data_IF_532396280141
#
_entry.id   IF_532396280141
#
_cell.length_a   1.000
_cell.length_b   1.000
_cell.length_c   1.000
_cell.angle_alpha   90.00
_cell.angle_beta   90.00
_cell.angle_gamma   90.00
#
_symmetry.space_group_name_H-M   'P 1'
#
loop_
_entity.id
_entity.type
_entity.pdbx_description
1 polymer ?
#
# COMPACT_ATOMS: atom_id res chain seq x y z
N UNK A 1 -9.44 54.55 5.21
CA UNK A 1 -8.17 53.81 5.53
C UNK A 1 -7.61 53.18 6.85
N UNK A 2 -7.74 51.83 7.22
CA UNK A 2 -7.40 50.79 7.07
C UNK A 2 -8.10 50.00 7.78
N UNK A 3 -9.05 48.97 7.23
CA UNK A 3 -9.37 47.85 8.11
C UNK A 3 -8.64 46.65 8.14
N UNK A 4 -7.93 46.27 9.29
CA UNK A 4 -7.24 44.93 9.43
C UNK A 4 -8.61 44.35 10.74
N UNK A 5 -8.44 43.47 10.24
CA UNK A 5 -9.41 42.14 11.15
C UNK A 5 -8.27 41.31 11.63
N UNK A 6 -8.37 40.65 12.39
CA UNK A 6 -6.95 39.42 13.24
C UNK A 6 -7.70 38.41 13.84
N UNK A 7 -8.06 37.05 13.03
CA UNK A 7 -8.93 35.99 13.74
C UNK A 7 -8.53 35.33 14.05
N UNK A 8 -9.32 34.93 15.70
CA UNK A 8 -9.83 34.16 16.49
C UNK A 8 -9.54 32.87 15.82
N UNK A 9 -7.99 31.81 16.03
CA UNK A 9 -7.50 30.63 15.63
C UNK A 9 -8.24 29.42 16.80
N UNK A 10 -9.41 28.81 16.69
CA UNK A 10 -9.50 28.23 17.36
C UNK A 10 -9.12 26.56 17.07
N UNK A 11 -8.04 25.78 17.26
CA UNK A 11 -7.50 24.51 17.23
C UNK A 11 -8.39 23.47 17.71
N UNK A 12 -9.85 22.93 16.56
CA UNK A 12 -10.57 22.01 17.08
C UNK A 12 -9.44 20.36 17.11
N UNK A 13 -9.25 20.13 18.01
CA UNK A 13 -8.51 18.32 17.91
C UNK A 13 -9.69 17.52 17.99
N UNK A 14 -10.19 16.81 16.76
CA UNK A 14 -11.32 15.44 16.93
C UNK A 14 -10.67 14.64 16.98
N UNK A 15 -10.40 14.41 18.84
CA UNK A 15 -10.45 12.86 19.16
C UNK A 15 -11.65 12.03 18.31
N UNK A 16 -11.28 10.95 17.75
CA UNK A 16 -12.40 10.36 17.02
C UNK A 16 -12.38 8.98 17.77
N UNK A 17 -13.62 8.70 18.80
CA UNK A 17 -13.86 7.34 19.32
C UNK A 17 -14.37 7.00 18.12
N UNK A 18 -13.86 5.53 17.74
CA UNK A 18 -14.13 4.44 16.80
C UNK A 18 -15.80 3.65 17.39
N UNK A 19 -16.79 4.28 16.60
CA UNK A 19 -17.89 3.72 16.52
C UNK A 19 -18.25 2.47 15.40
N UNK A 20 -18.22 1.06 15.96
CA UNK A 20 -18.98 -0.07 15.31
C UNK A 20 -19.98 -0.37 14.33
N UNK A 21 -20.45 0.96 13.38
CA UNK A 21 -21.68 0.70 12.82
C UNK A 21 -21.62 1.69 11.58
N UNK A 22 -20.67 2.35 10.81
CA UNK A 22 -20.83 3.35 9.53
C UNK A 22 -20.02 2.19 8.56
N UNK A 23 -20.72 2.23 7.37
CA UNK A 23 -19.98 1.88 6.52
C UNK A 23 -18.90 2.82 6.20
N UNK A 24 -17.54 2.61 5.60
CA UNK A 24 -16.63 3.33 5.60
C UNK A 24 -16.93 4.12 4.00
N UNK A 25 -16.74 5.25 4.30
CA UNK A 25 -16.75 5.99 3.07
C UNK A 25 -16.51 5.61 1.86
N UNK A 26 -16.94 5.45 0.73
CA UNK A 26 -16.37 4.65 -0.43
C UNK A 26 -15.17 5.49 -0.65
N UNK A 27 -14.21 4.41 -1.07
CA UNK A 27 -12.59 5.06 -1.08
C UNK A 27 -12.59 6.68 -2.08
N UNK A 28 -12.19 7.57 -2.30
CA UNK A 28 -12.08 8.61 -2.59
C UNK A 28 -11.57 8.27 -4.18
N UNK A 29 -12.46 8.29 -5.60
CA UNK A 29 -11.95 8.48 -6.91
C UNK A 29 -10.87 8.91 -6.84
N UNK A 30 -9.74 7.98 -6.39
CA UNK A 30 -8.29 8.59 -6.95
C UNK A 30 -8.04 8.27 -8.25
N UNK A 31 -7.95 9.75 -9.36
CA UNK A 31 -7.77 9.80 -9.71
C UNK A 31 -5.97 8.80 -10.55
N UNK A 32 -6.22 7.77 -11.33
CA UNK A 32 -4.60 7.10 -11.64
C UNK A 32 -3.46 7.94 -12.11
N UNK A 33 -2.69 8.64 -11.98
CA UNK A 33 -1.62 9.58 -12.04
C UNK A 33 -0.51 9.20 -13.13
N UNK A 34 -0.55 8.25 -13.18
CA UNK A 34 0.72 7.62 -14.12
C UNK A 34 2.12 7.71 -13.15
N UNK A 35 1.92 8.22 -12.25
CA UNK A 35 3.16 9.10 -11.54
C UNK A 35 3.97 7.65 -10.48
N UNK A 36 3.79 6.86 -10.54
CA UNK A 36 4.76 5.39 -10.28
C UNK A 36 5.88 5.65 -10.51
N UNK A 37 6.63 5.88 -10.09
CA UNK A 37 7.75 5.15 -10.30
C UNK A 37 8.97 4.41 -9.71
N UNK A 38 9.08 3.13 -10.76
CA UNK A 38 9.80 2.37 -10.39
C UNK A 38 10.73 2.22 -10.17
N UNK A 39 11.64 2.99 -10.42
CA UNK A 39 13.54 3.01 -10.08
C UNK A 39 13.46 3.95 -8.11
N UNK A 40 12.45 4.40 -7.88
CA UNK A 40 12.55 4.69 -6.55
C UNK A 40 12.53 3.39 -5.50
N UNK A 41 13.61 3.15 -4.85
CA UNK A 41 14.07 2.21 -3.97
C UNK A 41 14.97 0.56 -4.82
N UNK A 42 14.55 0.66 -6.19
CA UNK A 42 14.87 -0.60 -6.92
C UNK A 42 16.69 -0.26 -6.56
N UNK A 43 17.10 -1.53 -6.87
CA UNK A 43 18.27 -2.08 -6.33
C UNK A 43 19.06 -2.39 -8.16
N UNK A 44 20.58 -1.78 -8.20
CA UNK A 44 21.22 -2.08 -9.41
C UNK A 44 21.23 -3.64 -9.64
N UNK A 45 21.01 -4.61 -8.81
CA UNK A 45 21.25 -6.14 -9.18
C UNK A 45 20.66 -6.81 -8.09
N UNK A 46 19.59 -7.58 -8.30
CA UNK A 46 18.67 -8.04 -7.01
C UNK A 46 19.11 -8.97 -6.10
N UNK A 47 19.35 -9.44 -5.06
CA UNK A 47 19.78 -10.01 -4.02
C UNK A 47 19.52 -11.68 -4.49
N UNK A 48 19.93 -12.64 -3.57
CA UNK A 48 19.28 -13.94 -3.55
C UNK A 48 18.22 -14.11 -3.05
N UNK A 49 18.16 -13.39 -1.51
CA UNK A 49 16.81 -13.45 -0.75
C UNK A 49 16.49 -12.48 0.38
N UNK A 50 15.45 -12.40 0.40
CA UNK A 50 14.72 -10.74 0.93
C UNK A 50 13.41 -11.12 1.83
N UNK A 51 13.46 -10.48 2.83
CA UNK A 51 12.33 -10.60 3.90
C UNK A 51 11.71 -9.70 3.55
N UNK A 52 10.14 -9.72 3.24
CA UNK A 52 9.36 -8.15 2.80
C UNK A 52 7.70 -8.80 3.46
N UNK A 53 7.41 -7.53 3.62
CA UNK A 53 5.90 -7.47 3.60
C UNK A 53 5.11 -6.75 2.73
N UNK A 54 4.14 -6.96 2.83
CA UNK A 54 3.10 -6.65 1.96
C UNK A 54 1.87 -5.90 1.85
N UNK A 55 1.34 -4.59 0.83
CA UNK A 55 -0.39 -4.50 0.74
C UNK A 55 -0.63 -5.41 0.16
N UNK A 56 -1.87 -5.74 -0.15
CA UNK A 56 -2.68 -6.81 -1.39
C UNK A 56 -3.78 -5.72 -1.42
N UNK A 57 -3.73 -5.18 -2.37
CA UNK A 57 -5.40 -4.28 -3.11
C UNK A 57 -5.78 -5.04 -4.13
N UNK A 58 -7.10 -6.05 -3.74
CA UNK A 58 -7.49 -6.50 -5.22
C UNK A 58 -8.86 -5.89 -5.73
N UNK A 59 -9.40 -6.76 -6.40
CA UNK A 59 -10.73 -6.11 -7.24
C UNK A 59 -11.88 -7.53 -7.69
N UNK A 60 -13.05 -6.57 -8.12
CA UNK A 60 -13.76 -7.66 -7.90
C UNK A 60 -13.52 -8.47 -9.30
N UNK A 61 -13.41 -9.71 -9.50
CA UNK A 61 -13.49 -11.08 -9.83
C UNK A 61 -12.03 -11.63 -9.93
N UNK A 62 -11.04 -10.57 -9.64
CA UNK A 62 -9.45 -10.93 -9.99
C UNK A 62 -9.08 -12.43 -9.36
N UNK A 63 -9.47 -12.67 -8.05
CA UNK A 63 -9.23 -13.85 -7.47
C UNK A 63 -10.10 -14.33 -6.38
N UNK A 64 -10.85 -15.47 -6.75
CA UNK A 64 -11.81 -16.00 -5.81
C UNK A 64 -11.15 -16.22 -4.35
N UNK A 65 -10.04 -17.06 -3.84
CA UNK A 65 -9.51 -16.29 -2.41
C UNK A 65 -9.78 -14.68 -1.77
N UNK A 66 -9.66 -13.97 -2.87
CA UNK A 66 -9.57 -12.47 -1.72
C UNK A 66 -10.79 -12.15 -1.68
N UNK A 67 -10.89 -11.38 -0.88
CA UNK A 67 -12.67 -10.71 -0.74
C UNK A 67 -11.77 -9.12 -0.47
N UNK A 68 -12.21 -8.43 -1.64
CA UNK A 68 -11.94 -7.18 -1.48
C UNK A 68 -12.92 -6.38 -0.69
N UNK A 69 -12.15 -5.30 -0.14
CA UNK A 69 -13.28 -4.56 1.30
C UNK A 69 -13.84 -3.74 0.42
N UNK A 70 -13.42 -3.19 -0.94
CA UNK A 70 -14.90 -2.65 -2.00
C UNK A 70 -15.53 -3.60 -3.12
N UNK A 71 -16.38 -4.09 -2.74
CA UNK A 71 -17.19 -5.49 -4.00
C UNK A 71 -17.29 -5.09 -4.83
N UNK A 72 -17.48 -3.64 -5.37
CA UNK A 72 -17.34 -3.09 -6.98
C UNK A 72 -16.16 -2.67 -7.47
N UNK A 73 -14.97 -2.66 -6.34
CA UNK A 73 -13.74 -2.52 -6.92
C UNK A 73 -13.55 -2.48 -8.27
N UNK A 74 -12.82 -2.25 -9.41
CA UNK A 74 -12.05 -1.68 -10.71
C UNK A 74 -10.76 -2.38 -10.82
N UNK A 75 -10.17 -2.91 -11.85
CA UNK A 75 -8.74 -2.95 -11.72
C UNK A 75 -8.04 -1.62 -11.91
N UNK A 76 -8.70 -0.65 -12.50
CA UNK A 76 -8.82 0.76 -12.70
C UNK A 76 -8.56 1.58 -10.95
N UNK A 77 -9.46 1.12 -10.13
CA UNK A 77 -9.38 1.85 -9.04
C UNK A 77 -8.13 1.22 -8.16
N UNK A 78 -8.02 -0.31 -8.40
CA UNK A 78 -6.96 -1.03 -7.41
C UNK A 78 -6.28 -0.46 -7.55
N UNK A 79 -5.49 -0.05 -9.09
CA UNK A 79 -4.64 0.16 -9.74
C UNK A 79 -3.86 2.12 -8.85
N UNK A 80 -5.26 2.76 -8.88
CA UNK A 80 -4.85 3.90 -8.63
C UNK A 80 -4.84 3.90 -7.06
N UNK A 81 -5.38 3.01 -6.23
CA UNK A 81 -5.50 2.96 -4.75
C UNK A 81 -4.26 2.55 -4.43
N UNK A 82 -3.20 1.35 -4.80
CA UNK A 82 -1.99 1.11 -4.22
C UNK A 82 -1.29 1.64 -4.92
N UNK A 83 -1.05 2.91 -5.81
CA UNK A 83 -0.33 3.65 -6.37
C UNK A 83 -0.05 4.95 -5.45
N UNK A 84 -1.25 5.30 -4.57
CA UNK A 84 -1.71 6.63 -3.78
C UNK A 84 -1.30 6.14 -2.40
N UNK A 85 -1.43 4.36 -2.14
CA UNK A 85 -0.58 4.00 -0.85
C UNK A 85 1.12 4.39 -0.73
N UNK A 86 1.48 4.18 -2.51
CA UNK A 86 2.97 4.04 -2.37
C UNK A 86 3.52 5.69 -1.89
N UNK A 87 2.84 6.33 -2.33
CA UNK A 87 3.09 7.85 -2.55
C UNK A 87 3.15 8.50 -1.28
N UNK A 88 1.93 7.71 0.27
CA UNK A 88 1.86 8.22 0.89
C UNK A 88 3.00 7.65 1.96
N UNK A 89 3.48 6.23 1.39
CA UNK A 89 4.85 5.38 2.65
C UNK A 89 5.73 6.49 1.60
N UNK A 90 6.49 6.45 0.73
CA UNK A 90 7.24 6.81 0.21
C UNK A 90 7.46 8.64 0.62
N UNK A 91 6.57 8.83 0.84
CA UNK A 91 6.82 10.14 2.03
C UNK A 91 6.89 10.29 3.03
N UNK A 92 6.35 9.19 3.56
CA UNK A 92 6.98 9.04 5.09
C UNK A 92 7.08 6.77 5.23
N UNK A 93 9.01 7.19 4.59
CA UNK A 93 8.82 5.51 4.99
C UNK A 93 9.62 5.15 6.13
N UNK A 94 8.28 5.00 7.11
CA UNK A 94 8.52 4.29 8.80
C UNK A 94 7.89 2.96 8.55
N UNK A 95 8.55 2.35 9.37
CA UNK A 95 7.61 1.07 10.26
C UNK A 95 6.54 1.29 10.73
N UNK A 96 6.22 2.38 11.19
CA UNK A 96 4.57 2.82 11.65
C UNK A 96 4.01 3.76 10.31
N UNK A 97 4.27 3.78 10.10
CA UNK A 97 3.05 4.34 8.70
C UNK A 97 2.82 2.87 7.66
N UNK A 98 3.93 2.10 7.51
CA UNK A 98 3.24 0.91 7.02
C UNK A 98 2.25 0.24 7.55
N UNK A 99 2.78 -0.23 9.16
CA UNK A 99 1.87 -0.59 9.93
C UNK A 99 0.30 -0.04 9.60
N UNK A 100 -0.21 1.16 9.92
CA UNK A 100 -1.10 1.94 9.60
C UNK A 100 -1.50 1.72 8.17
N UNK A 101 -0.68 1.93 7.07
CA UNK A 101 -0.86 1.64 5.76
C UNK A 101 -1.42 -0.14 5.73
N UNK A 102 -0.75 -0.71 6.04
CA UNK A 102 -1.04 -2.24 5.46
C UNK A 102 -2.27 -2.44 6.95
N UNK A 103 -3.10 -2.23 7.80
CA UNK A 103 -4.05 -2.52 8.81
C UNK A 103 -5.04 -1.62 8.22
N UNK A 104 -4.96 -0.53 7.63
CA UNK A 104 -6.05 0.21 7.10
C UNK A 104 -6.59 -0.64 5.74
N UNK A 105 -5.61 -0.91 4.77
CA UNK A 105 -6.26 -1.46 3.30
C UNK A 105 -5.82 -2.78 2.94
N UNK A 106 -4.59 -3.33 3.59
CA UNK A 106 -4.58 -4.53 3.01
C UNK A 106 -5.05 -5.83 3.12
N UNK A 107 -5.25 -6.52 2.20
CA UNK A 107 -6.46 -7.70 1.90
C UNK A 107 -6.10 -8.95 1.67
N UNK A 108 -4.78 -8.95 2.07
CA UNK A 108 -3.82 -10.30 2.64
C UNK A 108 -4.61 -10.82 4.21
N UNK A 109 -4.72 -11.89 4.40
CA UNK A 109 -5.81 -12.31 5.53
C UNK A 109 -4.78 -12.07 6.78
N UNK A 110 -2.96 -12.38 6.53
CA UNK A 110 -2.14 -12.20 7.40
C UNK A 110 -1.77 -10.72 7.62
N UNK A 111 -2.03 -9.98 7.23
CA UNK A 111 -1.47 -8.71 7.34
C UNK A 111 -2.45 -7.61 8.56
N UNK A 112 -1.32 -7.38 9.19
CA UNK A 112 -0.20 -5.99 8.40
C UNK A 112 1.00 -6.93 9.14
N UNK A 113 1.20 -8.30 9.81
CA UNK A 113 2.52 -8.99 10.66
C UNK A 113 3.05 -9.88 9.46
N UNK A 114 2.39 -10.29 8.65
CA UNK A 114 2.65 -11.39 7.54
C UNK A 114 4.03 -10.80 6.94
N UNK A 115 5.29 -11.28 7.01
CA UNK A 115 6.56 -11.60 6.37
C UNK A 115 6.91 -12.97 5.39
N UNK A 116 6.82 -12.81 4.39
CA UNK A 116 7.20 -13.28 3.01
C UNK A 116 8.80 -13.19 3.09
N UNK A 117 9.33 -14.60 2.64
CA UNK A 117 10.48 -14.91 2.08
C UNK A 117 10.46 -14.84 0.48
N UNK A 118 11.44 -14.07 -0.04
CA UNK A 118 11.53 -14.05 -2.19
C UNK A 118 12.86 -14.97 -1.24
N UNK A 119 13.00 -15.83 -2.34
CA UNK A 119 14.27 -16.19 -2.88
C UNK A 119 14.61 -16.27 -4.19
N UNK A 120 15.85 -16.61 -5.22
CA UNK A 120 16.56 -16.18 -6.67
C UNK A 120 15.99 -17.70 -7.26
N UNK A 121 15.68 -18.48 -6.42
CA UNK A 121 15.29 -20.16 -6.47
C UNK A 121 13.76 -20.03 -6.20
N UNK A 122 13.33 -21.05 -6.75
CA UNK A 122 11.65 -21.19 -6.58
C UNK A 122 11.01 -20.56 -4.82
N UNK A 123 10.67 -20.08 -5.14
CA UNK A 123 9.82 -19.39 -3.58
C UNK A 123 8.64 -19.68 -3.28
N UNK A 124 7.83 -20.51 -4.44
CA UNK A 124 6.27 -20.64 -4.15
C UNK A 124 5.77 -19.48 -4.33
N UNK A 125 6.05 -18.28 -4.65
CA UNK A 125 5.71 -17.18 -4.62
C UNK A 125 5.25 -16.22 -5.92
N UNK A 126 4.07 -15.72 -6.46
CA UNK A 126 4.13 -15.25 -7.88
C UNK A 126 5.10 -14.79 -8.05
N UNK A 127 5.74 -15.08 -9.26
CA UNK A 127 6.82 -14.11 -10.27
C UNK A 127 7.63 -12.80 -10.09
N UNK A 128 6.19 -12.16 -10.22
CA UNK A 128 6.35 -10.49 -10.22
C UNK A 128 6.58 -10.19 -8.77
N UNK A 129 5.67 -10.58 -8.26
CA UNK A 129 6.12 -10.31 -6.14
C UNK A 129 7.56 -10.98 -5.57
N UNK A 130 8.05 -12.08 -6.38
CA UNK A 130 9.42 -12.58 -5.89
C UNK A 130 10.24 -11.60 -6.42
N UNK A 131 10.62 -11.06 -8.12
CA UNK A 131 11.37 -10.85 -8.54
C UNK A 131 11.22 -8.79 -7.81
N UNK A 132 10.34 -8.49 -7.49
CA UNK A 132 10.18 -7.26 -7.01
C UNK A 132 10.95 -6.95 -5.51
N UNK A 133 10.43 -8.59 -4.95
CA UNK A 133 11.50 -8.33 -3.27
C UNK A 133 12.72 -8.32 -3.49
N UNK A 134 13.40 -9.14 -4.41
CA UNK A 134 14.77 -8.97 -4.48
C UNK A 134 15.56 -8.13 -5.06
N UNK A 135 14.29 -7.34 -5.70
CA UNK A 135 15.01 -6.12 -6.72
C UNK A 135 14.82 -4.67 -6.02
N UNK A 136 14.44 -4.71 -4.39
CA UNK A 136 14.04 -3.78 -3.94
C UNK A 136 14.95 -3.49 -2.76
N UNK A 137 15.52 -2.34 -2.18
CA UNK A 137 16.21 -1.49 -1.25
C UNK A 137 15.40 -1.93 0.14
N UNK A 138 16.30 -2.20 1.20
CA UNK A 138 15.95 -2.67 2.79
C UNK A 138 14.86 -1.23 3.00
N UNK A 139 13.80 -0.99 3.86
CA UNK A 139 13.32 0.11 3.97
C UNK A 139 12.20 0.58 2.79
N UNK A 140 13.02 0.35 1.53
CA UNK A 140 12.13 1.02 0.20
C UNK A 140 10.58 0.20 0.18
N UNK A 141 9.37 0.62 -0.46
CA UNK A 141 8.46 -0.36 -1.08
C UNK A 141 8.38 -0.12 -2.75
N UNK A 142 8.36 -1.14 -3.30
CA UNK A 142 7.80 -0.98 -4.69
C UNK A 142 6.53 -1.83 -5.03
N UNK A 143 6.17 -1.83 -6.07
CA UNK A 143 4.98 -2.19 -6.47
C UNK A 143 4.81 -3.64 -7.50
N UNK A 144 4.32 -4.44 -7.48
CA UNK A 144 4.06 -5.41 -8.08
C UNK A 144 2.41 -6.01 -8.63
N UNK A 145 2.34 -6.14 -9.72
CA UNK A 145 0.60 -7.17 -10.24
C UNK A 145 1.01 -8.98 -10.40
N UNK A 146 0.46 -9.38 -9.59
CA UNK A 146 0.08 -11.05 -9.20
C UNK A 146 -1.30 -11.24 -9.22
N UNK A 147 -1.58 -12.50 -9.07
CA UNK A 147 -2.34 -13.56 -9.19
C UNK A 147 -3.56 -13.08 -8.47
N UNK A 148 -3.38 -12.58 -7.27
CA UNK A 148 -4.27 -11.71 -6.27
C UNK A 148 -4.81 -10.65 -6.54
N UNK A 149 -3.88 -9.74 -6.99
CA UNK A 149 -3.94 -8.18 -7.37
C UNK A 149 -2.91 -7.86 -7.13
N UNK A 150 -2.43 -6.07 -7.04
CA UNK A 150 -1.58 -5.20 -6.78
C UNK A 150 -0.53 -5.57 -5.76
N UNK A 151 0.42 -5.80 -5.56
CA UNK A 151 1.06 -5.86 -4.29
C UNK A 151 2.28 -4.33 -3.84
N UNK A 152 2.04 -4.18 -3.04
CA UNK A 152 2.88 -2.64 -2.66
C UNK A 152 3.40 -3.44 -1.15
N UNK A 153 4.97 -3.73 -2.19
CA UNK A 153 6.14 -4.70 -1.60
C UNK A 153 7.13 -3.97 -0.86
N UNK A 154 7.06 -3.78 0.74
CA UNK A 154 8.36 -3.65 1.46
C UNK A 154 9.40 -4.29 1.52
N UNK A 155 10.76 -3.79 1.67
CA UNK A 155 11.80 -5.09 1.91
C UNK A 155 12.24 -4.54 3.39
N UNK A 156 12.54 -5.37 4.40
CA UNK A 156 12.63 -5.79 5.74
C UNK A 156 14.13 -5.38 5.40
N UNK A 157 14.88 -6.25 5.36
CA UNK A 157 16.53 -6.42 5.35
C UNK A 157 17.42 -6.30 4.36
#
# INVERSE_FOLDING_TARGET
MIVVAAIAGVALAMVMFYDSGTALPPPPKVEHTDEYDDTWGKLPTPVSEARVRHILISWQGKNPRVTPKDPNRTEEQARALVEDLWHQYRNNPTVENWDRLAGEHSEDSGAPSTVYTCKSRDSGLDKAFNDTGLSTKPGFARIASGSFGFHLIRREN
#
